data_IF_471573583022
#
_entry.id   IF_471573583022
#
_cell.length_a   1.000
_cell.length_b   1.000
_cell.length_c   1.000
_cell.angle_alpha   90.00
_cell.angle_beta   90.00
_cell.angle_gamma   90.00
#
_symmetry.space_group_name_H-M   'P 1'
#
loop_
_entity.id
_entity.type
_entity.pdbx_description
1 polymer ?
#
# COMPACT_ATOMS: atom_id res chain seq x y z
N UNK A 1 -27.63 29.13 -19.89
CA UNK A 1 -26.75 29.12 -18.70
C UNK A 1 -25.45 28.52 -18.71
N UNK A 2 -24.44 29.87 -18.73
CA UNK A 2 -23.27 29.77 -18.93
C UNK A 2 -22.25 28.99 -17.69
N UNK A 3 -21.37 28.27 -17.69
CA UNK A 3 -20.83 27.62 -16.60
C UNK A 3 -19.50 28.44 -15.55
N UNK A 4 -19.55 28.86 -14.65
CA UNK A 4 -19.14 29.70 -13.82
C UNK A 4 -17.34 29.19 -13.98
N UNK A 5 -16.82 29.94 -14.93
CA UNK A 5 -15.44 30.38 -14.75
C UNK A 5 -15.12 30.12 -12.80
N UNK A 6 -14.33 29.36 -12.70
CA UNK A 6 -12.77 29.34 -11.91
C UNK A 6 -11.70 29.61 -12.06
N UNK A 7 -11.16 31.00 -11.94
CA UNK A 7 -9.79 31.33 -11.60
C UNK A 7 -9.37 30.95 -10.90
N UNK A 8 -8.47 29.67 -10.74
CA UNK A 8 -7.69 29.27 -9.83
C UNK A 8 -6.36 30.08 -9.33
N UNK A 9 -6.41 30.88 -9.04
CA UNK A 9 -4.96 32.12 -8.44
C UNK A 9 -4.27 31.10 -7.64
N UNK A 10 -3.60 29.95 -8.12
CA UNK A 10 -1.89 29.42 -7.31
C UNK A 10 -1.19 30.04 -6.91
N UNK A 11 -1.66 31.02 -5.90
CA UNK A 11 -0.46 31.64 -4.82
C UNK A 11 0.02 31.09 -4.18
N UNK A 12 1.12 30.53 -4.86
CA UNK A 12 2.12 29.30 -3.90
C UNK A 12 3.18 30.15 -3.03
N UNK A 13 2.80 29.95 -2.07
CA UNK A 13 3.66 30.88 -1.11
C UNK A 13 5.13 30.47 -1.21
N UNK A 14 6.01 31.07 -1.87
CA UNK A 14 7.56 31.17 -2.00
C UNK A 14 8.20 30.31 -0.22
N UNK A 15 7.70 29.55 0.42
CA UNK A 15 8.70 28.83 1.17
C UNK A 15 10.00 28.74 1.39
N UNK A 16 10.94 29.69 2.00
CA UNK A 16 12.04 29.43 1.67
C UNK A 16 12.61 28.08 1.95
N UNK A 17 13.16 26.99 1.14
CA UNK A 17 13.73 26.04 1.35
C UNK A 17 14.70 25.94 1.51
N UNK A 18 15.22 25.37 3.28
CA UNK A 18 16.27 25.16 3.85
C UNK A 18 16.36 24.14 3.53
N UNK A 19 17.68 24.00 3.20
CA UNK A 19 18.54 22.89 2.99
C UNK A 19 18.07 21.55 4.51
N UNK A 20 18.07 20.24 4.55
CA UNK A 20 18.24 19.71 5.83
C UNK A 20 19.56 19.50 6.32
N UNK A 21 19.71 20.06 7.45
CA UNK A 21 21.13 19.94 8.29
C UNK A 21 21.30 18.79 8.90
N UNK A 22 22.17 18.17 8.72
CA UNK A 22 22.24 16.74 9.12
C UNK A 22 23.55 16.79 10.37
N UNK A 23 23.15 16.33 11.35
CA UNK A 23 24.49 16.60 12.47
C UNK A 23 24.23 15.20 13.44
N UNK A 24 25.35 14.31 13.47
CA UNK A 24 25.47 13.07 13.91
C UNK A 24 25.00 12.97 15.35
N UNK A 25 24.98 14.22 16.17
CA UNK A 25 23.63 14.37 17.05
C UNK A 25 23.10 15.88 16.89
N UNK A 26 21.75 16.03 17.05
CA UNK A 26 21.27 16.81 16.87
C UNK A 26 19.87 16.86 16.24
N UNK A 27 18.88 17.56 15.97
CA UNK A 27 17.37 17.98 15.11
C UNK A 27 17.83 17.83 13.74
N UNK A 28 17.04 17.29 13.25
CA UNK A 28 16.59 16.84 11.55
C UNK A 28 15.55 17.46 11.22
N UNK A 29 14.92 17.76 10.69
CA UNK A 29 13.86 18.47 9.85
C UNK A 29 13.48 18.15 8.66
N UNK A 30 12.16 17.51 8.18
CA UNK A 30 12.25 17.56 6.93
C UNK A 30 10.68 17.49 6.67
N UNK A 31 10.43 17.54 5.31
CA UNK A 31 8.77 17.51 4.63
C UNK A 31 8.63 17.20 3.62
N UNK A 32 6.82 17.33 3.05
CA UNK A 32 7.07 17.05 1.59
C UNK A 32 5.72 17.39 1.27
N UNK A 33 5.26 18.45 0.59
CA UNK A 33 3.82 18.69 -0.25
C UNK A 33 3.66 18.21 -1.48
N UNK A 34 2.60 17.37 -1.30
CA UNK A 34 2.11 16.68 -2.87
C UNK A 34 0.69 16.83 -3.27
N UNK A 35 0.89 17.49 -4.15
CA UNK A 35 -0.59 17.86 -4.99
C UNK A 35 -0.60 16.74 -6.09
N UNK A 36 -2.25 16.01 -6.15
CA UNK A 36 -2.47 14.99 -6.42
C UNK A 36 -3.96 14.90 -7.13
N UNK A 37 -4.06 15.29 -8.70
CA UNK A 37 -4.66 15.30 -9.32
C UNK A 37 -5.45 13.69 -10.04
N UNK A 38 -6.59 13.01 -9.86
CA UNK A 38 -7.07 12.17 -10.51
C UNK A 38 -8.17 12.32 -10.97
N UNK A 39 -8.33 11.57 -12.56
CA UNK A 39 -9.42 11.27 -12.68
C UNK A 39 -9.54 9.85 -13.77
N UNK A 40 -10.89 9.38 -13.80
CA UNK A 40 -10.93 8.19 -13.77
C UNK A 40 -12.56 8.30 -15.23
N UNK A 41 -12.62 7.18 -16.17
CA UNK A 41 -13.73 7.18 -17.00
C UNK A 41 -13.95 5.87 -17.16
N UNK A 42 -15.53 5.37 -17.28
CA UNK A 42 -15.41 3.88 -16.73
C UNK A 42 -15.14 3.28 -15.73
N UNK A 43 -15.30 3.58 -14.22
CA UNK A 43 -15.17 3.15 -13.14
C UNK A 43 -15.30 1.60 -13.19
N UNK A 44 -14.27 0.89 -12.44
CA UNK A 44 -14.41 -0.60 -13.12
C UNK A 44 -14.77 -1.05 -11.58
N UNK A 45 -14.82 0.02 -10.30
CA UNK A 45 -15.53 -0.66 -8.78
C UNK A 45 -17.38 0.15 -9.06
N UNK A 46 -17.64 -1.29 -8.26
CA UNK A 46 -19.39 -1.12 -8.02
C UNK A 46 -19.73 0.11 -7.52
N UNK A 47 -20.93 0.25 -7.40
CA UNK A 47 -21.40 1.65 -6.74
C UNK A 47 -21.26 2.91 -6.46
N UNK A 48 -20.22 2.91 -7.48
CA UNK A 48 -19.75 4.58 -7.80
C UNK A 48 -19.68 4.99 -9.15
N UNK A 49 -20.04 6.17 -9.20
CA UNK A 49 -20.19 6.96 -10.63
C UNK A 49 -18.65 6.79 -11.49
N UNK A 50 -19.75 6.46 -12.58
CA UNK A 50 -19.07 5.75 -13.61
C UNK A 50 -17.45 6.98 -14.27
N UNK A 51 -17.72 8.42 -14.33
CA UNK A 51 -16.49 9.05 -14.10
C UNK A 51 -16.63 9.94 -12.60
N UNK A 52 -14.92 10.60 -12.99
CA UNK A 52 -15.04 10.78 -11.53
C UNK A 52 -13.74 11.70 -11.29
N UNK A 53 -13.77 12.78 -10.94
CA UNK A 53 -11.96 13.48 -10.84
C UNK A 53 -11.85 13.80 -9.56
N UNK A 54 -10.86 13.70 -8.68
CA UNK A 54 -10.51 13.73 -7.17
C UNK A 54 -9.16 14.82 -7.33
N UNK A 55 -9.25 15.69 -6.76
CA UNK A 55 -7.93 16.76 -6.27
C UNK A 55 -7.33 16.14 -4.95
N UNK A 56 -5.95 15.66 -4.68
CA UNK A 56 -5.53 15.37 -3.24
C UNK A 56 -4.18 16.20 -2.76
N UNK A 57 -4.49 17.10 -1.73
CA UNK A 57 -3.35 17.77 -0.98
C UNK A 57 -2.98 16.79 -0.19
N UNK A 58 -1.48 16.31 -0.09
CA UNK A 58 -0.65 15.77 1.30
C UNK A 58 0.23 16.46 1.63
N UNK A 59 0.36 16.89 3.12
CA UNK A 59 1.70 17.84 3.72
C UNK A 59 2.01 16.57 4.59
N UNK A 60 3.32 16.08 4.58
CA UNK A 60 4.22 15.96 5.88
C UNK A 60 5.51 16.97 6.38
N UNK A 61 5.14 16.79 8.04
CA UNK A 61 6.54 17.38 8.38
C UNK A 61 6.76 16.35 9.44
N UNK A 62 8.54 15.92 9.47
CA UNK A 62 8.84 15.21 10.34
C UNK A 62 10.43 15.86 10.69
N UNK A 63 10.08 14.96 12.62
CA UNK A 63 11.06 16.00 13.23
C UNK A 63 11.81 14.73 13.74
N UNK A 64 13.08 14.47 13.78
CA UNK A 64 13.97 13.44 14.99
C UNK A 64 15.30 14.49 15.30
N UNK A 65 14.96 14.14 16.74
CA UNK A 65 16.09 14.68 17.58
C UNK A 65 16.97 13.15 17.99
N UNK A 66 18.32 13.26 17.52
CA UNK A 66 18.92 12.71 18.03
C UNK A 66 19.74 12.83 19.42
N UNK A 67 20.23 11.89 20.09
CA UNK A 67 21.45 11.90 21.02
C UNK A 67 22.05 10.80 21.75
N UNK A 68 23.23 10.86 21.42
CA UNK A 68 24.24 9.29 21.70
C UNK A 68 23.43 8.22 21.71
N UNK A 69 22.92 7.84 22.16
CA UNK A 69 21.71 5.78 21.40
C UNK A 69 20.22 6.15 21.28
N UNK A 70 19.85 7.65 21.70
CA UNK A 70 18.87 7.70 22.13
C UNK A 70 18.08 8.27 20.61
N UNK A 71 16.95 8.24 20.21
CA UNK A 71 16.26 9.04 19.20
C UNK A 71 14.35 9.33 19.78
N UNK A 72 14.29 10.50 19.04
CA UNK A 72 12.99 11.06 19.39
C UNK A 72 12.97 11.47 18.49
N UNK A 73 11.28 10.78 17.41
CA UNK A 73 10.66 10.71 16.28
C UNK A 73 9.16 11.32 16.17
N UNK A 74 8.69 12.44 15.55
CA UNK A 74 7.59 13.11 15.28
C UNK A 74 7.19 13.29 14.31
N UNK A 75 5.85 12.75 13.74
CA UNK A 75 5.62 13.48 12.42
C UNK A 75 4.15 13.69 12.04
N UNK A 76 3.89 14.54 11.23
CA UNK A 76 2.41 15.14 11.10
C UNK A 76 2.11 15.00 9.43
N UNK A 77 1.26 14.05 9.26
CA UNK A 77 0.42 14.27 7.95
C UNK A 77 -1.32 15.35 7.98
N UNK A 78 -0.86 15.66 7.21
CA UNK A 78 -2.49 16.63 6.85
C UNK A 78 -2.66 16.24 4.87
N UNK A 79 -3.47 15.01 5.44
CA UNK A 79 -4.39 14.41 4.06
C UNK A 79 -6.09 14.83 3.49
N UNK A 80 -5.72 16.05 2.64
CA UNK A 80 -6.87 16.43 2.15
C UNK A 80 -7.11 15.94 0.74
N UNK A 81 -8.69 15.96 0.72
CA UNK A 81 -9.31 15.57 -0.93
C UNK A 81 -10.24 16.76 -1.08
N UNK A 82 -10.46 17.26 -2.40
CA UNK A 82 -11.57 18.09 -2.97
C UNK A 82 -12.10 17.71 -3.77
N UNK A 83 -13.25 18.20 -4.13
CA UNK A 83 -14.08 17.76 -5.71
C UNK A 83 -14.73 16.67 -5.45
N UNK A 84 -14.86 15.91 -4.51
CA UNK A 84 -15.52 14.47 -4.01
C UNK A 84 -16.73 14.93 -3.91
N UNK A 85 -17.93 13.75 -4.49
CA UNK A 85 -19.15 14.10 -4.32
C UNK A 85 -19.87 12.62 -3.89
N UNK A 86 -20.94 12.56 -3.94
CA UNK A 86 -21.43 11.23 -3.04
C UNK A 86 -21.49 10.11 -3.94
N UNK A 87 -20.91 10.03 -5.33
CA UNK A 87 -20.80 8.80 -6.41
C UNK A 87 -18.91 8.50 -6.03
N UNK A 88 -18.21 9.68 -5.66
CA UNK A 88 -16.45 9.54 -5.54
C UNK A 88 -16.26 8.44 -4.31
N UNK A 89 -15.46 7.78 -4.85
CA UNK A 89 -15.04 6.80 -4.02
C UNK A 89 -13.69 6.95 -3.14
N UNK A 90 -14.54 8.07 -2.63
CA UNK A 90 -14.01 8.46 -0.80
C UNK A 90 -13.84 7.82 0.67
N UNK A 91 -12.39 7.72 1.17
CA UNK A 91 -12.39 7.46 2.17
C UNK A 91 -11.55 7.28 2.86
N UNK A 92 -10.77 7.02 3.89
CA UNK A 92 -9.80 6.93 4.80
C UNK A 92 -8.34 6.40 4.21
N UNK A 93 -8.13 6.25 3.15
CA UNK A 93 -7.46 6.37 2.20
C UNK A 93 -6.86 7.81 1.57
N UNK A 94 -8.12 8.58 1.29
CA UNK A 94 -7.72 9.97 1.08
C UNK A 94 -7.88 10.84 2.08
N UNK A 95 -8.53 11.05 2.87
CA UNK A 95 -8.32 11.61 3.90
C UNK A 95 -8.06 11.56 5.13
N UNK A 96 -7.29 12.13 5.64
CA UNK A 96 -6.88 11.65 7.34
C UNK A 96 -6.00 13.32 7.51
N UNK A 97 -7.16 13.95 8.09
CA UNK A 97 -6.54 15.71 7.99
C UNK A 97 -5.79 16.33 9.64
N UNK A 98 -4.48 16.21 9.66
CA UNK A 98 -4.06 16.89 10.76
C UNK A 98 -3.41 15.60 12.02
N UNK A 99 -2.93 14.59 11.36
CA UNK A 99 -3.00 13.11 12.24
C UNK A 99 -1.63 13.44 12.52
N UNK A 100 -1.21 12.93 14.01
CA UNK A 100 0.23 12.85 14.13
C UNK A 100 0.29 11.30 13.72
N UNK A 101 0.84 11.17 12.94
CA UNK A 101 1.43 9.62 12.12
C UNK A 101 2.97 8.77 13.13
N UNK A 102 3.38 9.82 13.76
CA UNK A 102 4.36 8.87 14.21
C UNK A 102 4.76 10.01 15.47
N UNK A 103 4.75 9.78 16.67
CA UNK A 103 5.56 10.03 17.94
C UNK A 103 5.93 8.67 18.88
N UNK A 104 7.42 8.84 18.85
CA UNK A 104 8.39 7.85 19.45
C UNK A 104 9.51 8.15 19.84
N UNK A 105 10.07 6.79 20.69
CA UNK A 105 11.32 6.88 21.20
C UNK A 105 11.97 5.66 21.11
N UNK A 106 13.15 5.66 20.93
CA UNK A 106 14.17 4.54 19.70
C UNK A 106 15.39 4.82 20.86
N UNK A 107 15.75 3.32 20.82
CA UNK A 107 17.29 3.49 21.45
C UNK A 107 18.54 2.11 21.03
N UNK A 108 19.42 2.45 20.58
CA UNK A 108 20.13 1.43 20.07
C UNK A 108 21.21 0.51 21.50
N UNK A 109 21.41 -0.80 21.24
CA UNK A 109 22.17 -1.39 21.77
C UNK A 109 23.52 -1.92 20.84
N UNK A 110 24.63 -1.73 21.19
CA UNK A 110 25.26 -2.54 20.64
C UNK A 110 25.79 -3.41 21.08
N UNK A 111 26.05 -5.09 19.91
CA UNK A 111 26.71 -6.05 21.33
C UNK A 111 26.00 -7.23 21.48
N UNK A 112 24.95 -6.84 21.61
CA UNK A 112 23.63 -8.24 22.15
C UNK A 112 24.03 -9.29 22.05
N UNK A 113 24.06 -9.47 20.54
CA UNK A 113 24.46 -11.10 20.57
C UNK A 113 26.36 -11.09 19.99
N UNK A 114 27.18 -10.15 21.05
CA UNK A 114 28.30 -10.45 20.19
C UNK A 114 28.53 -9.36 19.76
N UNK A 115 30.09 -8.56 19.22
CA UNK A 115 30.63 -7.73 18.44
C UNK A 115 30.20 -7.45 17.11
N UNK A 116 29.34 -6.55 16.57
CA UNK A 116 29.11 -6.43 14.87
C UNK A 116 27.56 -6.28 15.23
N UNK A 117 27.16 -7.16 16.41
CA UNK A 117 25.20 -7.14 16.52
C UNK A 117 25.04 -5.57 17.10
N UNK A 118 23.39 -5.71 16.83
CA UNK A 118 22.83 -4.28 16.64
C UNK A 118 20.98 -4.25 17.28
N UNK A 119 20.74 -4.22 18.34
CA UNK A 119 19.63 -4.11 18.57
C UNK A 119 18.55 -2.47 18.81
N UNK A 120 17.82 -2.62 17.73
CA UNK A 120 16.88 -1.28 18.23
C UNK A 120 16.01 -1.18 18.75
N UNK A 121 15.64 -0.87 19.67
CA UNK A 121 13.92 -0.62 20.13
C UNK A 121 13.19 0.77 19.92
N UNK A 122 12.01 0.34 19.72
CA UNK A 122 11.14 2.12 19.28
C UNK A 122 10.11 1.45 20.43
N UNK A 123 9.51 2.74 20.66
CA UNK A 123 8.28 2.40 21.61
C UNK A 123 6.92 3.77 20.79
N UNK A 124 6.19 3.76 21.05
CA UNK A 124 5.53 5.00 20.19
C UNK A 124 4.34 4.88 19.51
N UNK A 125 4.20 6.03 18.66
CA UNK A 125 3.22 5.70 16.83
C UNK A 125 4.34 5.49 16.75
N UNK A 126 4.56 4.93 15.31
CA UNK A 126 5.72 4.99 14.03
C UNK A 126 4.81 4.02 13.05
N UNK A 127 5.47 4.13 11.40
CA UNK A 127 5.22 4.11 10.38
C UNK A 127 5.85 2.47 10.09
N UNK A 128 5.27 1.39 10.08
CA UNK A 128 5.91 0.42 9.32
C UNK A 128 6.15 -0.30 8.02
N UNK A 129 7.11 -0.74 7.57
CA UNK A 129 7.48 -1.72 6.29
C UNK A 129 8.32 -2.54 6.56
N UNK A 130 7.30 -3.67 6.76
CA UNK A 130 8.07 -4.89 6.92
C UNK A 130 8.17 -5.72 5.52
N UNK A 131 9.17 -6.68 5.40
CA UNK A 131 9.64 -7.77 4.17
C UNK A 131 9.38 -7.04 3.20
N UNK A 132 8.18 -7.54 2.55
CA UNK A 132 7.79 -7.27 1.33
C UNK A 132 7.02 -5.82 0.87
N UNK A 133 6.86 -5.47 2.03
CA UNK A 133 5.46 -4.52 2.58
C UNK A 133 3.92 -5.32 1.83
N UNK A 134 3.88 -6.10 1.87
CA UNK A 134 2.42 -6.82 1.18
C UNK A 134 1.67 -6.75 1.87
N UNK A 135 2.20 -7.23 3.64
CA UNK A 135 1.21 -7.82 4.32
C UNK A 135 1.51 -6.35 5.38
N UNK A 136 2.58 -5.93 5.60
CA UNK A 136 2.54 -4.61 6.33
C UNK A 136 3.16 -3.79 6.06
N UNK A 137 2.95 -2.45 5.96
CA UNK A 137 3.06 -1.36 4.75
C UNK A 137 3.00 0.00 5.32
N UNK A 138 3.54 0.82 4.79
CA UNK A 138 3.15 2.66 5.31
C UNK A 138 2.23 3.02 3.88
N UNK A 139 2.00 2.33 2.84
CA UNK A 139 1.48 2.78 1.59
C UNK A 139 2.07 4.27 1.68
N UNK A 140 3.32 4.55 0.60
CA UNK A 140 3.57 5.81 0.38
C UNK A 140 2.73 6.68 -0.98
N UNK A 141 1.56 5.51 -1.72
CA UNK A 141 1.09 5.98 -3.41
C UNK A 141 -0.17 6.70 -2.40
N UNK A 142 -1.16 5.90 -1.46
CA UNK A 142 -1.74 6.48 -0.83
C UNK A 142 -2.15 8.29 -0.39
N UNK A 143 -3.42 8.67 -0.23
CA UNK A 143 -2.63 10.20 0.22
C UNK A 143 -2.72 10.29 1.70
N UNK A 144 -3.06 8.67 2.23
CA UNK A 144 -2.92 8.58 3.80
C UNK A 144 -1.60 7.73 4.28
N UNK A 145 -1.73 7.42 5.33
CA UNK A 145 -0.71 6.03 5.67
C UNK A 145 -1.52 5.10 6.50
N UNK A 146 -0.61 3.90 6.80
CA UNK A 146 -1.23 2.91 8.03
C UNK A 146 -0.03 3.64 9.29
N UNK A 147 -0.38 4.11 10.21
CA UNK A 147 0.35 4.12 11.73
C UNK A 147 0.23 2.87 13.02
N UNK A 148 0.74 2.82 13.54
CA UNK A 148 1.16 1.97 14.46
C UNK A 148 1.16 2.78 16.18
N UNK A 149 0.62 2.00 17.04
CA UNK A 149 0.88 2.41 18.55
C UNK A 149 1.19 1.13 19.09
N UNK A 150 2.79 1.26 19.42
CA UNK A 150 3.06 -0.01 20.16
C UNK A 150 4.66 -0.28 20.29
N UNK A 151 5.44 -1.13 20.29
CA UNK A 151 6.97 -1.79 20.53
C UNK A 151 7.36 -2.09 19.10
N UNK A 152 8.49 -2.30 18.66
CA UNK A 152 9.00 -2.71 17.65
C UNK A 152 10.78 -2.86 18.19
N UNK A 153 11.20 -4.27 17.63
CA UNK A 153 12.40 -4.39 18.07
C UNK A 153 13.17 -5.02 17.02
N UNK A 154 14.45 -3.89 16.08
CA UNK A 154 15.53 -4.57 14.83
C UNK A 154 16.58 -5.06 15.06
N UNK A 155 16.71 -6.37 14.73
CA UNK A 155 18.07 -6.93 15.22
C UNK A 155 18.96 -6.90 14.14
N UNK A 156 20.11 -7.07 14.10
CA UNK A 156 21.06 -6.92 13.16
C UNK A 156 22.23 -7.65 13.25
N UNK A 157 22.40 -8.56 13.12
CA UNK A 157 23.50 -9.80 13.65
C UNK A 157 24.69 -10.00 12.48
N UNK A 158 25.86 -10.65 12.98
CA UNK A 158 26.62 -10.96 11.87
C UNK A 158 26.39 -12.17 10.59
N UNK A 159 26.54 -12.23 9.80
CA UNK A 159 26.28 -13.02 8.70
C UNK A 159 24.85 -12.65 7.82
N UNK A 160 25.06 -11.97 7.94
CA UNK A 160 23.72 -10.78 7.06
C UNK A 160 22.68 -11.02 7.80
N UNK A 161 22.50 -12.07 8.89
CA UNK A 161 20.94 -11.89 9.39
C UNK A 161 20.43 -10.91 10.36
N UNK A 162 19.21 -10.36 9.58
CA UNK A 162 18.07 -9.37 10.38
C UNK A 162 17.11 -9.56 10.65
N UNK A 163 16.67 -9.08 11.70
CA UNK A 163 14.98 -9.52 12.28
C UNK A 163 14.13 -8.46 12.67
N UNK A 164 12.98 -8.16 12.67
CA UNK A 164 12.53 -7.59 13.23
C UNK A 164 10.99 -8.29 13.70
N UNK A 165 10.84 -7.86 15.40
CA UNK A 165 9.54 -8.38 15.53
C UNK A 165 8.50 -7.03 16.12
N UNK A 166 7.22 -7.07 16.35
CA UNK A 166 6.22 -6.04 16.44
C UNK A 166 5.05 -6.53 17.35
N UNK A 167 5.13 -5.37 18.50
CA UNK A 167 3.52 -5.67 19.41
C UNK A 167 2.93 -4.64 18.95
N UNK A 168 2.01 -3.92 18.19
CA UNK A 168 1.21 -3.03 18.09
C UNK A 168 -0.55 -3.44 17.88
N UNK A 169 -0.95 -1.77 18.14
CA UNK A 169 -2.43 -1.66 18.12
C UNK A 169 -2.26 -0.53 16.86
N UNK A 170 -2.85 -1.34 15.47
CA UNK A 170 -3.02 -0.47 14.31
C UNK A 170 -4.26 0.38 14.17
N UNK A 171 -3.15 1.74 14.27
CA UNK A 171 -4.45 3.15 13.66
C UNK A 171 -5.42 2.94 13.22
N UNK A 172 -6.76 3.23 13.15
CA UNK A 172 -8.03 3.50 12.67
C UNK A 172 -8.08 4.73 12.42
N UNK A 173 -8.19 5.09 11.25
CA UNK A 173 -7.91 6.44 10.60
C UNK A 173 -9.78 7.17 10.56
N UNK A 174 -9.29 8.41 10.96
CA UNK A 174 -10.45 8.84 10.93
C UNK A 174 -10.24 10.31 10.23
N UNK A 175 -11.49 10.92 9.69
CA UNK A 175 -13.27 10.55 9.98
C UNK A 175 -13.49 9.50 9.11
N UNK A 176 -14.00 8.43 9.63
CA UNK A 176 -14.93 7.35 8.80
C UNK A 176 -16.27 7.99 7.98
N UNK A 177 -16.67 9.08 8.50
CA UNK A 177 -18.25 9.10 8.25
C UNK A 177 -17.88 9.98 6.90
N UNK A 178 -18.94 9.58 5.76
CA UNK A 178 -18.75 10.37 4.60
C UNK A 178 -18.92 11.86 4.52
N UNK A 179 -19.65 12.25 5.18
CA UNK A 179 -19.71 13.84 5.19
C UNK A 179 -18.33 14.32 5.67
N UNK A 180 -17.91 14.03 6.73
CA UNK A 180 -16.70 14.38 7.70
C UNK A 180 -15.46 14.03 6.55
N UNK A 181 -15.29 12.80 5.79
CA UNK A 181 -14.56 12.89 5.05
C UNK A 181 -14.28 13.90 3.95
N UNK A 182 -15.35 14.15 3.47
CA UNK A 182 -16.30 15.37 2.48
C UNK A 182 -15.35 16.46 2.80
N UNK A 183 -15.62 16.82 4.09
CA UNK A 183 -15.61 18.66 4.86
C UNK A 183 -14.30 18.40 5.16
N UNK A 184 -13.46 17.05 5.30
CA UNK A 184 -12.00 16.91 5.60
C UNK A 184 -12.04 17.52 6.72
N UNK A 185 -12.72 17.00 7.94
CA UNK A 185 -12.73 17.41 9.34
C UNK A 185 -11.60 16.54 9.68
N UNK A 186 -10.60 17.40 10.43
CA UNK A 186 -9.84 16.85 11.41
C UNK A 186 -10.47 15.99 12.69
N UNK A 187 -9.77 14.83 12.66
CA UNK A 187 -9.92 13.97 13.58
C UNK A 187 -9.04 12.95 13.91
N UNK A 188 -8.58 13.00 15.15
CA UNK A 188 -7.14 12.31 15.71
C UNK A 188 -7.40 10.93 15.29
N UNK A 189 -6.53 9.66 14.70
CA UNK A 189 -7.20 8.13 14.61
C UNK A 189 -7.05 7.89 16.10
N UNK A 190 -7.56 6.77 16.15
CA UNK A 190 -7.79 6.04 16.96
C UNK A 190 -6.97 4.32 17.36
N UNK A 191 -6.57 3.98 18.24
CA UNK A 191 -6.12 2.80 18.39
C UNK A 191 -6.75 1.98 19.92
N UNK A 192 -6.78 0.47 19.66
CA UNK A 192 -7.26 0.44 20.70
C UNK A 192 -6.78 -1.32 20.84
N UNK A 193 -6.66 -2.29 22.28
CA UNK A 193 -6.40 -3.35 22.36
C UNK A 193 -7.24 -4.45 21.59
N UNK A 194 -8.67 -3.77 21.03
CA UNK A 194 -9.68 -4.50 20.39
C UNK A 194 -8.86 -4.71 18.66
N UNK A 195 -7.93 -4.11 18.47
CA UNK A 195 -7.18 -4.41 17.28
C UNK A 195 -5.70 -4.53 17.51
N UNK A 196 -4.74 -5.90 17.97
CA UNK A 196 -3.93 -6.16 17.85
C UNK A 196 -3.09 -7.01 16.41
N UNK A 197 -2.02 -6.21 16.35
CA UNK A 197 -1.03 -6.66 15.65
C UNK A 197 0.34 -7.48 15.98
N UNK A 198 0.76 -8.27 15.96
CA UNK A 198 2.04 -8.69 16.48
C UNK A 198 2.87 -9.92 15.37
N UNK A 199 4.10 -9.74 15.52
CA UNK A 199 4.93 -10.63 14.67
C UNK A 199 6.07 -9.94 14.58
N UNK A 200 6.71 -11.08 12.92
CA UNK A 200 7.52 -10.05 12.71
C UNK A 200 8.17 -11.12 10.90
N UNK A 201 9.31 -10.34 10.55
CA UNK A 201 10.03 -10.84 9.76
C UNK A 201 11.83 -11.81 10.21
N UNK A 202 12.49 -12.78 9.52
CA UNK A 202 13.76 -13.29 9.80
C UNK A 202 14.28 -13.35 8.44
N UNK A 203 15.11 -12.71 8.34
CA UNK A 203 15.68 -12.34 6.99
C UNK A 203 17.71 -12.33 6.79
N UNK A 204 18.06 -13.80 5.73
CA UNK A 204 19.33 -13.92 5.94
C UNK A 204 19.91 -13.01 4.07
N UNK A 205 20.95 -12.46 4.54
CA UNK A 205 21.11 -12.14 3.11
C UNK A 205 22.43 -13.40 2.74
N UNK A 206 22.62 -13.09 1.26
CA UNK A 206 23.90 -14.04 0.68
C UNK A 206 23.20 -15.54 1.21
N UNK A 207 21.90 -16.03 1.28
CA UNK A 207 21.66 -17.21 2.09
C UNK A 207 22.14 -18.22 0.68
N UNK A 208 21.91 -18.18 -0.56
CA UNK A 208 21.87 -18.60 -1.91
C UNK A 208 22.64 -17.97 -2.67
N UNK A 209 23.85 -18.04 -2.86
CA UNK A 209 24.51 -17.19 -3.87
C UNK A 209 24.36 -15.76 -3.47
N UNK A 210 23.88 -14.78 -3.90
CA UNK A 210 23.49 -13.25 -3.91
C UNK A 210 22.00 -12.91 -3.53
N UNK A 211 20.76 -14.47 -3.49
CA UNK A 211 20.00 -14.14 -2.90
C UNK A 211 19.62 -14.18 -0.84
N UNK A 212 18.85 -12.98 -0.67
CA UNK A 212 18.11 -13.34 0.65
C UNK A 212 17.16 -13.94 0.84
N UNK A 213 16.95 -14.88 1.44
CA UNK A 213 16.10 -15.27 2.47
C UNK A 213 15.23 -14.94 3.38
N UNK A 214 14.27 -14.54 3.36
CA UNK A 214 13.19 -14.05 4.43
C UNK A 214 11.75 -14.70 4.67
N UNK A 215 11.68 -15.04 5.81
CA UNK A 215 10.51 -15.76 6.81
C UNK A 215 9.36 -14.68 7.46
N UNK A 216 8.41 -14.99 7.12
CA UNK A 216 7.10 -13.88 8.14
C UNK A 216 6.47 -14.79 8.65
N UNK A 217 5.91 -13.97 9.85
CA UNK A 217 5.26 -14.53 10.78
C UNK A 217 4.41 -13.19 11.09
N UNK A 218 2.74 -13.10 11.11
CA UNK A 218 1.90 -11.80 11.49
C UNK A 218 0.66 -12.24 12.37
N UNK A 219 0.51 -12.03 13.26
CA UNK A 219 -0.90 -12.21 13.81
C UNK A 219 -1.25 -11.12 13.99
N UNK A 220 -2.94 -10.72 13.21
CA UNK A 220 -4.10 -9.80 13.46
C UNK A 220 -5.34 -10.35 14.04
N UNK A 221 -5.60 -9.61 15.59
CA UNK A 221 -6.69 -9.88 16.36
C UNK A 221 -7.61 -8.37 16.32
N UNK A 222 -8.79 -9.05 15.65
CA UNK A 222 -9.71 -7.77 16.11
C UNK A 222 -10.90 -8.05 17.13
N UNK A 223 -11.52 -7.34 17.80
CA UNK A 223 -12.68 -7.65 17.86
C UNK A 223 -14.35 -6.56 18.08
N UNK A 224 -15.32 -6.90 17.76
CA UNK A 224 -16.04 -5.76 18.31
C UNK A 224 -16.51 -5.42 19.08
N UNK A 225 -17.27 -4.08 19.43
CA UNK A 225 -16.56 -3.40 20.54
C UNK A 225 -18.18 -2.37 20.21
N UNK A 226 -18.48 -1.35 21.04
CA UNK A 226 -19.34 -0.42 21.07
C UNK A 226 -18.28 0.59 20.19
N UNK A 227 -17.54 0.54 19.83
CA UNK A 227 -16.31 1.43 19.28
C UNK A 227 -15.59 1.41 18.05
N UNK A 228 -16.01 0.47 17.70
CA UNK A 228 -15.37 -0.75 16.26
C UNK A 228 -16.12 -1.81 15.88
N UNK A 229 -16.75 -1.41 15.12
CA UNK A 229 -17.30 -2.86 14.63
C UNK A 229 -16.45 -3.04 13.44
N UNK A 230 -16.24 -4.71 13.84
CA UNK A 230 -15.21 -5.46 12.99
C UNK A 230 -15.69 -6.70 12.47
N UNK A 231 -15.04 -7.54 12.12
CA UNK A 231 -15.46 -9.02 11.28
C UNK A 231 -14.75 -10.02 12.50
N UNK A 232 -14.81 -9.49 13.38
CA UNK A 232 -14.00 -10.47 14.33
C UNK A 232 -12.82 -11.45 14.11
N UNK A 233 -11.82 -11.01 13.31
CA UNK A 233 -10.60 -11.55 12.92
C UNK A 233 -9.56 -12.20 13.68
N UNK A 234 -9.26 -13.19 13.27
CA UNK A 234 -7.78 -13.88 14.04
C UNK A 234 -7.66 -14.20 13.04
N UNK A 235 -6.21 -13.70 12.66
CA UNK A 235 -5.49 -14.94 11.09
C UNK A 235 -4.21 -14.62 11.70
N UNK A 236 -3.84 -15.72 11.59
CA UNK A 236 -2.49 -16.14 11.22
C UNK A 236 -2.16 -16.02 10.12
N UNK A 237 -1.10 -15.16 9.56
CA UNK A 237 -0.58 -14.76 8.06
C UNK A 237 1.42 -15.46 8.24
N UNK A 238 1.63 -16.67 7.55
CA UNK A 238 3.01 -17.18 7.21
C UNK A 238 3.18 -17.06 6.33
N UNK A 239 4.84 -16.67 5.95
CA UNK A 239 5.31 -17.51 4.73
C UNK A 239 6.64 -16.79 4.67
N UNK A 240 7.36 -17.46 3.46
CA UNK A 240 8.64 -17.04 3.18
C UNK A 240 9.21 -16.22 1.31
N UNK A 241 10.10 -15.84 1.33
CA UNK A 241 10.48 -15.04 0.10
C UNK A 241 12.09 -15.18 0.21
N UNK A 242 11.92 -15.31 -1.34
CA UNK A 242 13.90 -15.81 -1.93
C UNK A 242 13.48 -14.29 -2.59
N UNK A 243 14.72 -13.50 -2.77
CA UNK A 243 14.80 -12.40 -3.39
C UNK A 243 16.21 -12.19 -4.35
N UNK A 244 16.53 -11.92 -5.54
CA UNK A 244 17.66 -11.64 -5.90
C UNK A 244 17.75 -10.45 -6.31
N UNK A 245 18.04 -9.31 -5.91
CA UNK A 245 17.89 -8.34 -6.25
C UNK A 245 18.18 -7.71 -7.97
N UNK A 246 17.57 -7.01 -8.50
CA UNK A 246 18.18 -6.60 -9.78
C UNK A 246 19.26 -5.52 -10.06
N UNK A 247 19.97 -5.77 -11.02
CA UNK A 247 21.56 -6.09 -11.19
C UNK A 247 21.69 -5.92 -12.73
N UNK A 248 22.61 -5.17 -12.56
CA UNK A 248 22.90 -4.40 -14.17
C UNK A 248 23.58 -5.89 -14.87
N UNK A 249 23.18 -5.84 -16.08
CA UNK A 249 23.91 -7.66 -16.88
C UNK A 249 23.59 -8.95 -16.25
N UNK A 250 22.59 -9.04 -14.98
CA UNK A 250 22.37 -10.10 -14.56
C UNK A 250 20.66 -10.16 -14.68
N UNK A 251 20.36 -11.71 -14.32
CA UNK A 251 19.08 -12.47 -14.05
C UNK A 251 18.83 -11.56 -12.30
N UNK A 252 17.80 -11.09 -12.21
CA UNK A 252 17.18 -11.14 -10.37
C UNK A 252 15.91 -11.88 -10.39
N UNK A 253 15.14 -12.29 -9.71
CA UNK A 253 14.21 -12.67 -9.35
C UNK A 253 13.70 -12.72 -8.29
N UNK A 254 12.26 -12.67 -7.77
CA UNK A 254 11.61 -12.59 -6.43
C UNK A 254 10.21 -13.97 -6.45
N UNK A 255 10.35 -14.71 -5.42
CA UNK A 255 9.12 -15.45 -5.19
C UNK A 255 8.92 -15.43 -3.71
N UNK A 256 7.52 -15.25 -3.52
CA UNK A 256 6.65 -14.98 -2.19
C UNK A 256 5.70 -15.93 -1.92
N UNK A 257 5.65 -16.85 -1.17
CA UNK A 257 4.54 -17.53 -0.58
C UNK A 257 4.01 -17.05 0.47
N UNK A 258 2.39 -17.21 0.82
CA UNK A 258 2.21 -16.29 1.83
C UNK A 258 0.85 -17.66 1.92
N UNK A 259 0.58 -18.19 3.54
CA UNK A 259 -0.21 -18.51 4.09
C UNK A 259 -1.12 -17.76 4.88
N UNK A 260 -2.18 -17.74 5.24
CA UNK A 260 -3.26 -17.16 6.03
C UNK A 260 -4.08 -18.85 6.47
N UNK A 261 -4.66 -18.41 7.98
CA UNK A 261 -5.74 -19.48 8.75
C UNK A 261 -5.93 -18.47 9.64
N UNK A 262 -7.07 -19.33 10.11
CA UNK A 262 -7.80 -18.54 11.56
C UNK A 262 -9.49 -18.35 11.73
N UNK A 263 -10.24 -17.62 11.61
CA UNK A 263 -11.48 -17.05 11.73
C UNK A 263 -11.89 -16.02 11.63
N UNK A 264 -12.86 -15.85 11.10
CA UNK A 264 -13.79 -14.55 11.03
C UNK A 264 -15.18 -14.78 10.83
N UNK A 265 -15.89 -13.63 11.40
CA UNK A 265 -17.13 -13.20 10.99
C UNK A 265 -17.75 -13.34 9.72
N UNK A 266 -19.11 -14.04 9.81
CA UNK A 266 -19.65 -14.02 8.70
C UNK A 266 -20.21 -12.60 8.07
N UNK A 267 -20.44 -11.73 8.94
CA UNK A 267 -20.75 -10.15 8.67
C UNK A 267 -20.44 -9.32 9.58
N UNK A 268 -20.65 -8.07 9.54
CA UNK A 268 -20.53 -7.18 10.30
C UNK A 268 -21.62 -7.23 11.46
N UNK A 269 -22.25 -7.99 11.11
CA UNK A 269 -23.89 -7.73 12.13
C UNK A 269 -23.17 -8.63 13.73
N UNK A 270 -23.71 -8.02 14.61
CA UNK A 270 -23.13 -8.57 16.11
C UNK A 270 -23.83 -10.30 16.11
N UNK A 271 -23.06 -10.93 16.54
CA UNK A 271 -23.32 -12.21 16.83
C UNK A 271 -23.17 -13.00 15.31
N UNK A 272 -23.00 -12.79 14.57
CA UNK A 272 -22.52 -13.22 13.21
C UNK A 272 -21.56 -14.53 13.48
N UNK A 273 -22.37 -15.58 13.30
CA UNK A 273 -21.25 -16.86 13.50
C UNK A 273 -20.28 -16.60 12.90
N UNK A 274 -18.86 -17.62 13.37
CA UNK A 274 -17.97 -17.56 12.93
C UNK A 274 -17.81 -18.50 12.11
N UNK A 275 -16.71 -18.42 10.84
CA UNK A 275 -16.30 -19.34 9.91
C UNK A 275 -14.35 -19.48 9.58
N UNK A 276 -14.29 -20.31 9.72
CA UNK A 276 -12.69 -20.92 9.51
C UNK A 276 -12.04 -20.33 8.30
N UNK A 277 -10.76 -19.62 8.29
CA UNK A 277 -10.25 -18.76 7.54
C UNK A 277 -9.28 -19.75 6.87
N UNK A 278 -9.13 -20.10 5.78
CA UNK A 278 -7.61 -20.67 4.60
C UNK A 278 -7.91 -20.67 3.49
N UNK A 279 -6.82 -18.98 3.47
CA UNK A 279 -6.20 -18.24 1.85
C UNK A 279 -4.85 -18.37 1.93
N UNK A 280 -4.42 -18.14 0.71
CA UNK A 280 -3.17 -17.96 0.12
C UNK A 280 -2.55 -16.83 -0.66
N UNK A 281 -1.75 -16.74 -0.64
CA UNK A 281 -1.24 -15.56 -2.06
C UNK A 281 0.16 -16.29 -2.17
N UNK A 282 0.66 -16.00 -3.79
CA UNK A 282 1.55 -16.52 -4.61
C UNK A 282 2.13 -15.60 -5.21
N UNK A 283 3.65 -14.78 -5.37
CA UNK A 283 4.11 -13.56 -5.87
C UNK A 283 5.17 -14.47 -6.48
N UNK A 284 5.66 -14.23 -7.82
CA UNK A 284 6.54 -14.52 -8.32
C UNK A 284 6.85 -13.92 -9.90
N UNK A 285 8.42 -12.89 -9.55
CA UNK A 285 9.12 -12.40 -11.09
C UNK A 285 10.53 -13.10 -10.84
N UNK A 286 10.64 -13.07 -12.21
CA UNK A 286 11.80 -12.71 -12.93
C UNK A 286 12.07 -12.07 -14.20
N UNK A 287 13.53 -10.99 -13.66
CA UNK A 287 13.92 -10.22 -14.81
C UNK A 287 15.20 -10.21 -15.29
N UNK A 288 15.46 -9.24 -16.08
CA UNK A 288 17.04 -9.26 -16.55
C UNK A 288 16.92 -7.23 -17.08
N UNK A 289 17.93 -6.82 -16.40
CA UNK A 289 18.78 -5.63 -16.46
C UNK A 289 19.79 -5.77 -17.08
N UNK A 290 19.45 -5.14 -18.30
CA UNK A 290 20.70 -4.88 -19.23
C UNK A 290 21.70 -3.52 -18.69
N UNK A 291 22.41 -3.55 -19.95
CA UNK A 291 23.70 -3.05 -19.65
C UNK A 291 23.95 -1.69 -20.35
N UNK A 292 22.43 -1.18 -21.11
CA UNK A 292 22.72 -0.14 -21.73
C UNK A 292 22.22 1.46 -21.08
N UNK A 293 22.63 2.28 -21.95
CA UNK A 293 22.25 3.98 -21.39
C UNK A 293 21.11 4.14 -20.64
N UNK A 294 19.78 2.84 -21.02
CA UNK A 294 18.40 3.40 -20.27
C UNK A 294 18.05 2.68 -19.27
N UNK A 295 19.30 1.83 -18.92
CA UNK A 295 19.19 0.66 -17.82
C UNK A 295 17.74 -0.13 -17.80
N UNK A 296 17.58 -0.44 -19.17
CA UNK A 296 15.71 -1.10 -19.06
C UNK A 296 16.31 -2.77 -18.24
N UNK A 297 15.04 -2.56 -17.67
CA UNK A 297 14.43 -4.20 -17.48
C UNK A 297 13.25 -4.50 -17.33
N UNK A 298 13.64 -5.77 -18.51
CA UNK A 298 12.32 -6.96 -18.19
C UNK A 298 12.16 -7.98 -17.81
N UNK A 299 10.63 -7.93 -17.28
CA UNK A 299 10.39 -8.93 -16.11
C UNK A 299 8.89 -9.34 -16.79
N UNK A 300 9.00 -10.55 -15.66
CA UNK A 300 8.32 -11.61 -15.85
C UNK A 300 7.36 -11.79 -14.77
N UNK A 301 6.32 -11.27 -14.72
CA UNK A 301 5.62 -11.23 -13.20
C UNK A 301 4.25 -12.34 -12.73
N UNK A 302 3.70 -12.81 -11.84
CA UNK A 302 2.61 -13.93 -11.63
C UNK A 302 2.14 -13.58 -10.54
N UNK A 303 1.39 -13.38 -10.43
CA UNK A 303 0.24 -12.94 -8.32
C UNK A 303 -0.74 -13.99 -8.74
N UNK A 304 -1.11 -14.58 -7.74
CA UNK A 304 -2.13 -15.35 -6.85
C UNK A 304 -2.95 -15.00 -6.04
N UNK A 305 -3.65 -14.11 -5.81
CA UNK A 305 -4.32 -14.24 -4.35
C UNK A 305 -5.48 -14.85 -4.53
N UNK A 306 -5.63 -15.65 -2.95
CA UNK A 306 -7.12 -16.68 -3.22
C UNK A 306 -8.24 -16.03 -3.28
N UNK A 307 -9.35 -16.60 -3.96
CA UNK A 307 -10.83 -16.20 -3.32
C UNK A 307 -11.88 -16.61 -2.39
N UNK A 308 -12.85 -16.25 -1.97
CA UNK A 308 -14.11 -16.93 -1.65
C UNK A 308 -14.53 -18.19 -2.28
N UNK A 309 -14.91 -19.34 -2.09
CA UNK A 309 -15.85 -20.05 -2.69
C UNK A 309 -17.44 -20.56 -1.48
N UNK A 310 -18.22 -20.68 -2.44
CA UNK A 310 -19.69 -20.95 -1.38
C UNK A 310 -19.33 -22.00 -0.56
N UNK A 311 -19.99 -22.25 0.24
CA UNK A 311 -19.82 -23.85 1.44
C UNK A 311 -18.43 -23.60 1.74
N UNK A 312 -18.44 -23.84 3.02
CA UNK A 312 -17.16 -24.06 3.92
C UNK A 312 -16.45 -22.84 4.14
N UNK A 313 -15.20 -23.06 3.97
CA UNK A 313 -14.10 -21.94 4.70
C UNK A 313 -13.92 -20.68 3.77
N UNK A 314 -13.93 -20.18 4.79
CA UNK A 314 -13.61 -18.62 3.91
C UNK A 314 -12.28 -18.54 3.32
N UNK A 315 -11.76 -18.33 1.92
CA UNK A 315 -11.16 -18.51 1.18
C UNK A 315 -10.24 -17.35 0.63
N UNK A 316 -11.23 -16.06 1.12
CA UNK A 316 -10.73 -14.58 0.20
C UNK A 316 -9.61 -14.34 1.42
N UNK A 317 -7.88 -14.08 0.38
CA UNK A 317 -6.67 -13.55 1.24
C UNK A 317 -6.97 -12.07 1.23
N UNK A 318 -6.47 -11.92 2.67
CA UNK A 318 -6.31 -10.65 3.46
C UNK A 318 -5.16 -9.93 3.20
N UNK A 319 -5.31 -8.79 2.80
CA UNK A 319 -3.63 -8.19 2.96
C UNK A 319 -3.24 -7.49 3.85
N UNK A 320 -4.09 -7.60 5.39
CA UNK A 320 -4.08 -6.49 6.33
C UNK A 320 -3.55 -5.49 5.95
N UNK A 321 -2.55 -4.43 6.19
CA UNK A 321 -2.05 -3.50 5.88
C UNK A 321 -1.43 -3.09 4.52
N UNK A 322 -1.06 -4.27 4.05
CA UNK A 322 -0.15 -4.25 2.73
C UNK A 322 -0.22 -3.03 1.77
N UNK A 323 0.80 -2.57 1.37
CA UNK A 323 0.37 -1.86 -0.24
C UNK A 323 -0.20 -1.96 -1.09
N UNK A 324 -0.78 -1.34 -1.83
CA UNK A 324 -1.31 -2.04 -2.91
C UNK A 324 -0.76 -1.38 -4.30
N UNK A 325 -0.22 -0.59 -4.04
CA UNK A 325 1.04 0.02 -5.46
C UNK A 325 2.57 -0.92 -5.72
N UNK A 326 2.49 -1.53 -4.99
CA UNK A 326 3.62 -2.35 -5.27
C UNK A 326 3.59 -3.38 -6.74
N UNK A 327 3.02 -3.85 -6.41
CA UNK A 327 3.03 -4.90 -7.57
C UNK A 327 1.39 -4.98 -8.91
N UNK A 328 0.33 -4.25 -8.34
CA UNK A 328 -0.88 -4.75 -9.43
C UNK A 328 -1.27 -3.47 -9.87
N UNK A 329 -1.35 -2.26 -9.19
CA UNK A 329 -2.27 -1.08 -9.67
C UNK A 329 -2.16 0.08 -8.81
N UNK A 330 -2.35 1.12 -9.62
CA UNK A 330 -2.83 2.77 -8.02
C UNK A 330 -3.52 2.38 -7.42
N UNK A 331 -3.71 2.81 -6.10
CA UNK A 331 -4.60 3.20 -5.15
C UNK A 331 -5.30 4.06 -5.28
N UNK A 332 -6.23 5.05 -4.88
CA UNK A 332 -6.65 6.74 -4.96
C UNK A 332 -8.17 6.04 -6.08
N UNK A 333 -8.76 6.81 -6.58
CA UNK A 333 -10.24 6.23 -6.79
C UNK A 333 -10.15 5.49 -8.04
N UNK A 334 -8.96 5.45 -8.56
CA UNK A 334 -8.87 3.50 -9.43
C UNK A 334 -9.11 2.36 -8.42
N UNK A 335 -8.02 1.98 -7.68
CA UNK A 335 -8.61 1.04 -6.33
C UNK A 335 -9.40 0.43 -6.80
N UNK A 336 -9.12 0.07 -8.12
CA UNK A 336 -10.40 -1.73 -8.79
C UNK A 336 -9.27 -3.04 -8.31
N UNK A 337 -8.07 -2.68 -7.94
CA UNK A 337 -7.21 -3.98 -8.49
C UNK A 337 -6.32 -4.60 -7.09
N UNK A 338 -6.21 -5.25 -6.36
CA UNK A 338 -5.35 -5.69 -5.55
C UNK A 338 -5.42 -6.90 -5.06
N UNK A 339 -4.70 -7.49 -4.09
CA UNK A 339 -4.36 -8.76 -3.79
C UNK A 339 -5.04 -9.42 -3.01
N UNK A 340 -6.31 -9.89 -3.92
CA UNK A 340 -7.41 -10.62 -3.07
C UNK A 340 -8.38 -11.16 -4.38
N UNK A 341 -8.84 -12.31 -4.37
CA UNK A 341 -9.66 -12.89 -5.38
C UNK A 341 -9.26 -12.60 -6.87
N UNK A 342 -7.78 -12.90 -7.40
CA UNK A 342 -6.88 -12.41 -8.51
C UNK A 342 -6.02 -13.66 -9.19
N UNK A 343 -6.16 -13.56 -10.61
CA UNK A 343 -5.03 -14.68 -10.87
C UNK A 343 -4.43 -13.94 -11.74
N UNK A 344 -3.17 -13.35 -11.95
CA UNK A 344 -2.59 -12.51 -13.39
C UNK A 344 -1.23 -12.78 -13.62
N UNK A 345 -1.04 -13.14 -14.66
CA UNK A 345 0.65 -13.61 -15.10
C UNK A 345 0.79 -11.69 -15.48
N UNK A 346 2.01 -11.03 -16.00
CA UNK A 346 2.02 -10.08 -16.50
C UNK A 346 3.70 -10.08 -17.11
N UNK A 347 3.85 -8.81 -17.62
CA UNK A 347 5.17 -8.92 -18.32
C UNK A 347 4.99 -6.85 -17.81
N UNK A 348 6.50 -7.00 -17.42
CA UNK A 348 7.28 -5.48 -17.20
C UNK A 348 8.26 -5.32 -18.09
N UNK A 349 8.08 -3.64 -18.22
CA UNK A 349 9.63 -3.34 -18.88
C UNK A 349 9.80 -1.63 -17.47
N UNK A 350 10.62 -1.80 -17.23
CA UNK A 350 11.44 -0.42 -16.14
C UNK A 350 12.65 0.00 -17.23
N UNK A 351 12.75 1.49 -16.96
CA UNK A 351 13.76 2.40 -17.28
C UNK A 351 13.86 2.95 -16.50
N UNK A 352 15.10 3.39 -16.34
CA UNK A 352 16.01 5.28 -15.93
C UNK A 352 16.99 5.29 -17.10
N UNK A 353 16.09 6.70 -18.55
CA UNK A 353 17.33 6.76 -19.29
C UNK A 353 18.13 7.86 -18.63
N UNK A 354 17.84 8.49 -16.91
CA UNK A 354 18.77 9.66 -16.67
C UNK A 354 18.69 9.26 -15.36
N UNK A 355 19.47 10.30 -14.37
CA UNK A 355 19.34 10.44 -13.12
C UNK A 355 17.82 11.24 -12.28
N UNK A 356 17.36 11.89 -13.71
CA UNK A 356 15.90 12.69 -13.75
C UNK A 356 15.05 11.75 -13.93
N UNK A 357 14.89 11.08 -14.90
CA UNK A 357 14.17 10.39 -15.75
C UNK A 357 13.76 8.70 -15.09
N UNK A 358 12.64 8.43 -14.64
CA UNK A 358 12.81 6.82 -14.35
C UNK A 358 10.45 6.50 -14.93
N UNK A 359 11.04 4.97 -15.24
CA UNK A 359 9.35 5.02 -15.39
C UNK A 359 9.27 3.00 -15.85
N UNK A 360 7.75 2.72 -15.64
CA UNK A 360 7.92 1.26 -16.00
C UNK A 360 6.25 1.32 -16.98
N UNK A 361 5.94 0.55 -17.82
CA UNK A 361 4.84 0.15 -18.01
C UNK A 361 4.74 -1.80 -17.88
N UNK A 362 3.56 -1.85 -17.37
CA UNK A 362 3.12 -3.57 -17.33
C UNK A 362 1.81 -3.26 -18.05
N UNK A 363 1.76 -4.99 -18.60
CA UNK A 363 0.35 -5.50 -19.09
C UNK A 363 0.45 -6.80 -18.58
N UNK A 364 -1.24 -7.15 -17.93
CA UNK A 364 -1.49 -8.37 -17.55
C UNK A 364 -2.79 -8.79 -17.94
N UNK A 365 -3.28 -9.45 -18.38
CA UNK A 365 -4.67 -10.33 -18.63
C UNK A 365 -4.97 -10.52 -16.54
N UNK A 366 -6.23 -10.62 -16.39
CA UNK A 366 -6.84 -11.04 -15.08
C UNK A 366 -7.77 -12.17 -15.53
N UNK A 367 -7.65 -12.87 -14.22
CA UNK A 367 -9.09 -13.55 -13.40
C UNK A 367 -9.08 -13.67 -12.12
N UNK A 368 -10.21 -14.03 -12.00
CA UNK A 368 -10.95 -14.81 -10.52
C UNK A 368 -10.01 -15.59 -9.82
N UNK A 369 -9.60 -15.77 -8.93
CA UNK A 369 -9.02 -17.23 -8.58
C UNK A 369 -10.77 -18.01 -8.00
N UNK A 370 -11.66 -17.46 -7.48
CA UNK A 370 -12.68 -18.29 -7.24
C UNK A 370 -13.79 -17.07 -8.02
N UNK A 371 -14.93 -17.37 -8.64
CA UNK A 371 -15.94 -16.73 -9.71
C UNK A 371 -17.10 -16.53 -8.93
N UNK A 372 -17.39 -17.02 -7.52
CA UNK A 372 -18.57 -16.49 -6.70
C UNK A 372 -18.14 -15.15 -6.20
N UNK A 373 -16.64 -15.03 -5.64
CA UNK A 373 -16.05 -13.94 -5.33
C UNK A 373 -15.86 -12.46 -5.66
N UNK A 374 -16.17 -11.53 -4.97
CA UNK A 374 -15.90 -10.16 -5.73
C UNK A 374 -14.41 -10.06 -6.26
N UNK A 375 -14.79 -9.61 -7.69
CA UNK A 375 -13.22 -9.62 -8.17
C UNK A 375 -12.56 -8.73 -7.61
N UNK A 376 -11.32 -9.01 -6.86
CA UNK A 376 -10.06 -7.90 -5.90
C UNK A 376 -10.97 -6.74 -5.23
N UNK A 377 -10.60 -5.47 -5.63
CA UNK A 377 -11.21 -4.85 -4.59
C UNK A 377 -12.10 -3.89 -5.23
N UNK A 378 -13.23 -4.62 -6.52
CA UNK A 378 -13.69 -3.74 -7.32
C UNK A 378 -15.09 -3.98 -6.60
N UNK A 379 -15.87 -5.01 -5.79
CA UNK A 379 -16.64 -5.02 -5.44
C UNK A 379 -17.51 -5.44 -6.29
N UNK A 380 -17.55 -5.54 -7.75
CA UNK A 380 -17.90 -6.57 -8.75
C UNK A 380 -18.09 -8.16 -8.36
N UNK A 381 -19.63 -8.46 -8.37
CA UNK A 381 -19.51 -9.68 -7.68
C UNK A 381 -20.56 -10.58 -8.57
N UNK A 382 -20.34 -11.94 -9.06
CA UNK A 382 -21.95 -12.84 -9.64
C UNK A 382 -21.73 -13.80 -8.75
N UNK A 383 -22.74 -13.09 -7.19
CA UNK A 383 -22.91 -15.54 -6.18
C UNK A 383 -23.20 -16.31 -6.77
N UNK A 384 -24.07 -16.08 -8.15
CA UNK A 384 -24.13 -17.37 -8.77
C UNK A 384 -22.82 -17.67 -9.85
N UNK A 385 -22.03 -17.27 -9.94
CA UNK A 385 -20.72 -18.25 -10.78
C UNK A 385 -21.10 -17.99 -11.92
N UNK A 386 -22.06 -17.38 -13.05
CA UNK A 386 -22.47 -17.77 -14.32
C UNK A 386 -21.67 -16.27 -14.84
N UNK A 387 -21.10 -15.13 -14.61
CA UNK A 387 -20.56 -14.41 -15.54
C UNK A 387 -19.20 -15.02 -15.74
N UNK A 388 -18.32 -16.04 -15.49
CA UNK A 388 -17.16 -16.04 -15.76
C UNK A 388 -16.46 -16.07 -14.64
N UNK A 389 -14.60 -15.83 -15.53
CA UNK A 389 -13.86 -15.80 -14.44
C UNK A 389 -12.87 -14.34 -14.96
N UNK A 390 -13.36 -14.48 -16.02
CA UNK A 390 -11.76 -13.21 -17.14
C UNK A 390 -12.53 -12.17 -16.34
N UNK A 391 -11.49 -11.22 -16.01
CA UNK A 391 -11.88 -10.08 -15.67
C UNK A 391 -11.27 -8.70 -16.84
N UNK A 392 -10.24 -9.23 -17.36
CA UNK A 392 -10.02 -8.31 -18.14
C UNK A 392 -8.54 -8.17 -18.61
N UNK A 393 -7.98 -6.92 -19.56
CA UNK A 393 -6.56 -6.74 -19.50
C UNK A 393 -6.20 -5.67 -19.37
N UNK A 394 -5.25 -5.00 -18.66
CA UNK A 394 -4.75 -4.07 -17.83
C UNK A 394 -3.33 -4.03 -18.70
N UNK A 395 -3.36 -2.34 -18.99
CA UNK A 395 -1.85 -1.69 -18.98
C UNK A 395 -1.99 -0.99 -18.26
N UNK A 396 -0.56 -0.41 -17.04
CA UNK A 396 -0.66 0.14 -16.82
C UNK A 396 0.97 1.00 -16.62
N UNK A 397 1.28 2.16 -16.51
CA UNK A 397 2.57 2.73 -16.18
C UNK A 397 2.87 3.38 -15.36
N UNK A 398 3.70 4.38 -15.18
CA UNK A 398 4.52 5.39 -14.55
C UNK A 398 5.42 5.96 -14.96
N UNK A 399 5.55 7.72 -14.95
CA UNK A 399 6.26 8.03 -15.59
C UNK A 399 7.06 9.68 -14.25
N UNK A 400 8.29 9.20 -13.90
CA UNK A 400 8.82 10.26 -12.71
C UNK A 400 10.02 10.77 -13.90
N UNK A 401 9.59 12.55 -13.26
CA UNK A 401 10.84 13.14 -13.78
C UNK A 401 11.41 14.33 -12.46
N UNK A 402 12.00 14.34 -12.53
CA UNK A 402 12.52 15.66 -11.10
C UNK A 402 12.47 16.65 -12.36
N UNK A 403 12.15 17.88 -11.60
CA UNK A 403 12.17 19.28 -12.16
C UNK A 403 13.30 19.95 -11.43
N UNK A 404 13.54 19.63 -10.34
CA UNK A 404 14.64 20.11 -9.13
C UNK A 404 15.14 18.74 -8.73
N UNK A 405 15.95 18.19 -8.71
CA UNK A 405 16.56 16.66 -8.32
C UNK A 405 16.39 16.85 -6.71
N UNK A 406 15.93 15.89 -6.38
CA UNK A 406 15.73 15.75 -4.65
C UNK A 406 14.71 16.85 -4.55
N UNK A 407 14.14 17.66 -5.23
CA UNK A 407 13.42 18.79 -4.12
C UNK A 407 12.30 18.86 -5.06
N UNK A 408 11.73 18.93 -6.29
CA UNK A 408 10.53 18.88 -6.86
C UNK A 408 10.31 17.88 -8.03
N UNK A 409 9.73 16.68 -8.20
CA UNK A 409 9.41 15.54 -8.67
C UNK A 409 8.00 15.71 -9.58
N UNK A 410 7.74 15.35 -10.38
CA UNK A 410 6.42 15.33 -11.22
C UNK A 410 6.32 14.01 -11.74
N UNK A 411 4.93 13.29 -10.91
CA UNK A 411 4.76 12.05 -11.48
C UNK A 411 3.40 11.45 -12.27
N UNK A 412 3.69 10.93 -13.39
CA UNK A 412 2.40 10.24 -14.37
C UNK A 412 2.02 8.95 -13.82
N UNK A 413 0.72 8.78 -13.33
CA UNK A 413 0.50 6.92 -13.12
C UNK A 413 -0.83 7.23 -14.43
N UNK A 414 -1.06 6.51 -15.35
CA UNK A 414 -1.82 5.60 -16.10
C UNK A 414 -2.32 4.34 -15.44
N UNK A 415 -3.46 3.99 -16.14
CA UNK A 415 -4.03 2.55 -16.24
C UNK A 415 -5.21 2.82 -17.34
N UNK A 416 -4.96 1.36 -18.51
CA UNK A 416 -5.96 1.05 -19.61
C UNK A 416 -6.72 0.05 -18.53
N UNK A 417 -7.90 -0.43 -18.72
CA UNK A 417 -8.41 -1.88 -18.55
C UNK A 417 -9.26 -1.70 -19.24
N UNK A 418 -9.09 -3.42 -20.69
CA UNK A 418 -9.93 -3.27 -21.25
C UNK A 418 -10.95 -4.31 -20.35
N UNK A 419 -12.21 -4.15 -19.62
CA UNK A 419 -13.20 -5.11 -19.02
C UNK A 419 -13.70 -6.13 -19.57
N UNK A 420 -13.67 -7.70 -18.91
CA UNK A 420 -13.26 -8.76 -19.37
C UNK A 420 -14.89 -9.12 -19.15
N UNK A 421 -15.29 -10.20 -19.78
CA UNK A 421 -16.92 -11.23 -19.57
C UNK A 421 -17.07 -10.57 -17.87
N UNK A 422 -15.98 -11.22 -16.90
CA UNK A 422 -17.15 -10.55 -15.87
C UNK A 422 -16.74 -9.57 -15.27
N UNK A 423 -16.63 -8.89 -15.32
CA UNK A 423 -16.58 -7.31 -15.11
C UNK A 423 -17.62 -6.40 -16.23
N UNK A 424 -18.32 -7.11 -17.30
CA UNK A 424 -19.31 -6.42 -18.05
C UNK A 424 -20.80 -7.05 -17.51
N UNK A 425 -20.35 -8.31 -17.07
CA UNK A 425 -21.90 -9.30 -17.00
C UNK A 425 -22.12 -9.37 -15.71
N UNK A 426 -21.32 -9.26 -14.82
CA UNK A 426 -21.54 -9.49 -13.11
C UNK A 426 -22.78 -8.52 -13.00
N UNK A 427 -24.15 -8.81 -12.39
CA UNK A 427 -25.21 -8.17 -11.82
C UNK A 427 -24.84 -6.70 -11.61
N UNK A 428 -24.22 -6.65 -10.77
CA UNK A 428 -23.48 -5.20 -9.94
C UNK A 428 -22.48 -4.27 -11.03
N UNK A 429 -21.92 -5.10 -12.30
CA UNK A 429 -21.13 -4.44 -12.80
C UNK A 429 -21.51 -3.09 -13.92
N UNK A 430 -20.59 -2.11 -14.17
CA UNK A 430 -20.31 -0.68 -15.13
C UNK A 430 -20.44 -1.54 -15.71
N UNK A 431 -21.67 -1.09 -17.33
CA UNK A 431 -21.68 -1.73 -18.67
C UNK A 431 -20.58 -0.80 -19.53
N UNK A 432 -19.66 0.10 -19.17
CA UNK A 432 -18.79 0.43 -20.01
C UNK A 432 -17.71 -0.57 -20.12
N UNK A 433 -17.07 -0.86 -21.46
CA UNK A 433 -15.91 -1.64 -21.93
C UNK A 433 -14.70 -1.27 -21.16
N UNK A 434 -14.58 0.22 -20.95
CA UNK A 434 -12.86 0.51 -20.84
C UNK A 434 -13.00 0.82 -19.93
N UNK A 435 -12.42 0.95 -18.64
CA UNK A 435 -11.24 1.94 -17.19
C UNK A 435 -10.25 2.56 -18.53
N UNK A 436 -10.65 4.07 -17.90
CA UNK A 436 -9.06 4.87 -18.07
C UNK A 436 -8.96 5.85 -17.24
N UNK A 437 -8.00 5.76 -16.25
CA UNK A 437 -7.01 6.30 -15.00
C UNK A 437 -6.29 7.16 -15.60
N UNK A 438 -6.12 8.37 -14.87
CA UNK A 438 -5.12 8.66 -14.98
C UNK A 438 -4.54 9.49 -13.31
N UNK A 439 -3.30 9.73 -13.12
CA UNK A 439 -3.00 10.67 -12.17
C UNK A 439 -1.93 11.77 -12.31
N UNK A 440 -1.85 12.54 -11.81
CA UNK A 440 -0.68 13.38 -11.78
C UNK A 440 -0.46 14.27 -10.03
N UNK A 441 0.89 13.92 -10.62
CA UNK A 441 1.17 14.34 -9.00
C UNK A 441 2.67 15.41 -9.12
N UNK A 442 2.47 15.95 -8.05
CA UNK A 442 3.66 17.09 -8.27
C UNK A 442 3.86 17.29 -6.49
N UNK A 443 5.15 16.99 -6.59
CA UNK A 443 5.76 16.49 -4.98
C UNK A 443 7.21 17.36 -4.77
N UNK A 444 6.75 18.42 -3.87
CA UNK A 444 7.65 19.24 -3.14
C UNK A 444 8.72 18.78 -2.08
N UNK A 445 9.87 18.33 -1.63
CA UNK A 445 10.02 17.84 -0.47
C UNK A 445 11.47 18.95 -0.32
N UNK A 446 11.70 19.04 1.17
CA UNK A 446 12.75 19.92 2.02
C UNK A 446 13.07 19.48 3.21
#
# INVERSE_FOLDING_TARGET
MTPPRFALFLSVPALAIAAPAMADDGLTLGGEVRARYETIDGQARAGFDSRDTLFSLRTRIHAEYRTGALRFGAELFDSRAYGADRGTPLSTGEVNALEPVQAYVAGDIDGVLGAGSRLSLTAGRMMLNLGSRRIVAADDYRNTTNGYTGLRADLAARGGIKATFVYTLPQMRRPDGAEALRDNRPRIDRESFDAVLWGGVVSREHMIGRAMIELSFFHFGERDSPRLATRDRSLDTFGGRIIAEPAAGRVDYEVEILGQRGSISRSLAPGAGRQAVRASFVHADIGYSFRTAWKPRLSIEFDRASGDRAGGRYGRFDTLFGMRRADLAPSGIYGAVARANIVTPGIRIEAAPSGRLDGFMAYRPMWLAADEDAFSTSGVRDPAGRSGDFAGHQIEGRLRYWLVPKRLRFEFDGVLLAKGRFLRDAPNATRKRWTRYGSFNLTASF
#
